data_IF_686072723783
#
_entry.id   IF_686072723783
#
_cell.length_a   1.000
_cell.length_b   1.000
_cell.length_c   1.000
_cell.angle_alpha   90.00
_cell.angle_beta   90.00
_cell.angle_gamma   90.00
#
_symmetry.space_group_name_H-M   'P 1'
#
loop_
_entity.id
_entity.type
_entity.pdbx_description
1 polymer ?
#
# COMPACT_ATOMS: atom_id res chain seq x y z
N UNK A 1 -22.39 4.94 -22.81
CA UNK A 1 -21.67 4.94 -23.74
C UNK A 1 -20.64 3.64 -24.30
N UNK A 2 -20.81 2.73 -24.84
CA UNK A 2 -19.45 1.58 -24.87
C UNK A 2 -19.05 1.86 -26.35
N UNK A 3 -17.94 2.31 -25.61
CA UNK A 3 -16.88 2.54 -26.54
C UNK A 3 -15.63 1.80 -26.75
N UNK A 4 -14.91 1.25 -28.18
CA UNK A 4 -13.82 0.29 -28.04
C UNK A 4 -12.94 1.67 -28.17
N UNK A 5 -12.02 1.30 -26.82
CA UNK A 5 -10.71 2.41 -26.65
C UNK A 5 -9.71 1.02 -26.34
N UNK A 6 -8.79 1.61 -27.56
CA UNK A 6 -7.61 1.22 -27.74
C UNK A 6 -6.54 1.24 -27.07
N UNK A 7 -5.48 0.43 -26.56
CA UNK A 7 -4.27 1.18 -25.63
C UNK A 7 -3.45 2.44 -26.96
N UNK A 8 -3.02 3.72 -26.45
CA UNK A 8 -2.59 4.42 -26.61
C UNK A 8 -1.00 4.25 -26.52
N UNK A 9 0.00 4.18 -27.60
CA UNK A 9 1.29 4.26 -26.93
C UNK A 9 2.10 5.61 -26.88
N UNK A 10 2.15 5.73 -25.63
CA UNK A 10 2.70 7.37 -24.66
C UNK A 10 4.55 7.39 -24.87
N UNK A 11 5.17 6.33 -25.68
CA UNK A 11 6.51 6.25 -25.55
C UNK A 11 7.30 7.80 -25.83
N UNK A 12 7.15 8.46 -26.68
CA UNK A 12 7.40 9.85 -26.65
C UNK A 12 6.96 10.91 -26.06
N UNK A 13 5.28 10.83 -25.19
CA UNK A 13 5.40 12.27 -24.30
C UNK A 13 6.56 11.64 -22.82
N UNK A 14 6.59 10.07 -22.54
CA UNK A 14 7.56 10.03 -21.40
C UNK A 14 8.94 10.77 -21.89
N UNK A 15 9.61 10.56 -22.93
CA UNK A 15 10.86 11.00 -23.57
C UNK A 15 10.78 12.40 -23.35
N UNK A 16 9.99 13.07 -23.74
CA UNK A 16 9.71 14.54 -22.83
C UNK A 16 9.66 14.52 -21.97
N UNK A 17 8.82 14.45 -20.78
CA UNK A 17 8.68 14.41 -19.41
C UNK A 17 10.39 13.76 -18.64
N UNK A 18 10.81 13.10 -19.24
CA UNK A 18 11.97 12.73 -18.97
C UNK A 18 13.25 13.77 -19.43
N UNK A 19 12.79 14.45 -20.27
CA UNK A 19 13.93 15.77 -20.83
C UNK A 19 13.72 16.96 -19.91
N UNK A 20 12.11 17.15 -19.61
CA UNK A 20 11.99 17.68 -18.56
C UNK A 20 12.91 18.45 -17.46
N UNK A 21 12.48 19.80 -16.83
CA UNK A 21 12.80 20.32 -16.25
C UNK A 21 12.43 19.84 -14.63
N UNK A 22 11.02 19.28 -14.82
CA UNK A 22 10.04 18.81 -13.80
C UNK A 22 10.69 17.64 -13.50
N UNK A 23 11.08 16.79 -13.73
CA UNK A 23 11.76 15.50 -13.58
C UNK A 23 12.67 15.50 -12.15
N UNK A 24 13.53 16.38 -12.30
CA UNK A 24 14.29 16.71 -11.27
C UNK A 24 13.07 16.84 -9.55
N UNK A 25 12.05 17.70 -9.71
CA UNK A 25 11.42 18.37 -9.03
C UNK A 25 10.53 17.21 -8.45
N UNK A 26 10.13 16.49 -9.36
CA UNK A 26 8.97 14.83 -9.20
C UNK A 26 10.23 13.58 -8.72
N UNK A 27 11.62 13.66 -8.61
CA UNK A 27 12.15 12.60 -8.38
C UNK A 27 11.73 12.36 -6.76
N UNK A 28 11.77 13.69 -6.00
CA UNK A 28 11.79 13.26 -4.42
C UNK A 28 9.93 12.37 -3.89
N UNK A 29 9.26 12.55 -5.07
CA UNK A 29 8.06 11.53 -4.74
C UNK A 29 8.47 10.55 -5.43
N UNK A 30 9.25 10.55 -6.84
CA UNK A 30 8.89 9.20 -7.46
C UNK A 30 10.17 8.09 -6.41
N UNK A 31 11.12 8.67 -6.12
CA UNK A 31 11.68 7.50 -5.28
C UNK A 31 11.04 6.60 -4.10
N UNK A 32 10.80 7.63 -3.62
CA UNK A 32 10.01 6.83 -2.09
C UNK A 32 9.28 6.08 -2.51
N UNK A 33 8.03 6.76 -3.58
CA UNK A 33 6.88 5.54 -4.04
C UNK A 33 6.92 4.32 -4.99
N UNK A 34 8.31 4.43 -5.18
CA UNK A 34 9.26 3.39 -5.86
C UNK A 34 9.22 2.18 -4.75
N UNK A 35 10.20 2.87 -3.97
CA UNK A 35 10.26 1.84 -2.78
C UNK A 35 9.40 1.42 -1.95
N UNK A 36 8.33 2.23 -1.95
CA UNK A 36 6.89 1.89 -1.30
C UNK A 36 6.38 0.62 -1.68
N UNK A 37 6.03 0.46 -3.20
CA UNK A 37 5.50 -0.24 -4.06
C UNK A 37 6.69 -1.26 -4.12
N UNK A 38 7.92 -1.39 -3.76
CA UNK A 38 8.47 -2.56 -3.96
C UNK A 38 8.23 -3.44 -2.37
N UNK A 39 8.72 -2.80 -1.27
CA UNK A 39 8.11 -3.12 0.32
C UNK A 39 6.68 -3.39 0.20
N UNK A 40 5.88 -2.78 -0.23
CA UNK A 40 4.45 -3.95 -0.50
C UNK A 40 4.25 -4.64 -1.15
N UNK A 41 5.08 -5.28 -2.62
CA UNK A 41 5.26 -6.42 -3.04
C UNK A 41 5.43 -7.65 -2.60
N UNK A 42 6.82 -6.74 -1.35
CA UNK A 42 7.53 -8.14 -1.17
C UNK A 42 6.80 -8.64 0.13
N UNK A 43 6.18 -8.01 1.18
CA UNK A 43 4.83 -8.00 2.16
C UNK A 43 4.28 -9.04 1.33
N UNK A 44 3.33 -8.44 0.09
CA UNK A 44 2.62 -9.65 -0.45
C UNK A 44 3.04 -10.70 -0.50
N UNK A 45 4.19 -10.92 -0.93
CA UNK A 45 4.90 -12.26 -1.23
C UNK A 45 4.95 -13.11 0.05
N UNK A 46 5.17 -12.53 1.40
CA UNK A 46 5.40 -12.95 2.31
C UNK A 46 4.07 -13.66 3.04
N UNK A 47 3.05 -13.06 2.73
CA UNK A 47 1.80 -13.22 2.98
C UNK A 47 1.09 -14.25 2.09
N UNK A 48 1.33 -14.50 1.16
CA UNK A 48 1.00 -15.37 0.16
C UNK A 48 2.07 -17.34 0.63
N UNK A 49 3.63 -16.95 0.81
CA UNK A 49 4.12 -17.70 1.46
C UNK A 49 3.11 -17.66 3.03
N UNK A 50 3.52 -17.57 3.89
CA UNK A 50 2.25 -17.53 5.14
C UNK A 50 1.24 -18.37 4.55
N UNK A 51 0.43 -18.04 3.71
CA UNK A 51 -0.75 -19.07 3.47
C UNK A 51 -0.03 -20.27 2.67
N UNK A 52 0.65 -20.56 2.61
CA UNK A 52 1.16 -22.06 2.21
C UNK A 52 1.68 -21.96 0.34
N UNK A 53 1.89 -20.58 -0.02
CA UNK A 53 2.04 -20.40 -1.79
C UNK A 53 3.23 -20.16 -1.82
N UNK A 54 4.62 -20.78 -2.05
CA UNK A 54 6.07 -20.19 -2.36
C UNK A 54 6.08 -19.26 -3.27
N UNK A 55 6.20 -18.43 -3.91
CA UNK A 55 6.73 -17.88 -4.60
C UNK A 55 8.26 -17.47 -5.24
N UNK A 56 9.12 -17.32 -5.83
CA UNK A 56 10.68 -17.14 -6.52
C UNK A 56 10.24 -15.57 -6.27
N UNK A 57 10.78 -14.87 -5.05
CA UNK A 57 11.04 -13.83 -5.03
C UNK A 57 11.39 -12.32 -6.11
N UNK A 58 12.89 -12.90 -6.17
CA UNK A 58 13.65 -12.15 -7.45
C UNK A 58 12.45 -11.81 -9.03
N UNK A 59 12.19 -13.77 -9.67
CA UNK A 59 11.46 -13.78 -10.27
C UNK A 59 9.83 -12.66 -10.55
N UNK A 60 9.27 -12.97 -9.14
CA UNK A 60 7.76 -11.86 -9.11
C UNK A 60 8.15 -10.53 -9.14
N UNK A 61 9.20 -9.87 -8.42
CA UNK A 61 9.75 -8.75 -8.96
C UNK A 61 9.89 -8.36 -9.98
N UNK A 62 10.83 -9.02 -10.43
CA UNK A 62 11.44 -8.49 -12.09
C UNK A 62 9.68 -8.68 -12.93
N UNK A 63 8.94 -9.26 -12.77
CA UNK A 63 7.86 -9.14 -13.48
C UNK A 63 6.67 -8.40 -13.45
N UNK A 64 6.50 -8.01 -11.98
CA UNK A 64 6.11 -7.06 -11.61
C UNK A 64 6.35 -5.37 -11.97
N UNK A 65 7.59 -5.58 -12.16
CA UNK A 65 8.99 -4.29 -13.12
C UNK A 65 8.30 -3.86 -14.22
N UNK A 66 8.91 -5.48 -15.28
CA UNK A 66 8.43 -5.18 -16.30
C UNK A 66 6.98 -4.63 -16.70
N UNK A 67 6.07 -5.47 -15.99
CA UNK A 67 4.59 -5.11 -16.27
C UNK A 67 4.43 -3.36 -15.33
N UNK A 68 5.11 -2.69 -14.56
CA UNK A 68 5.24 -1.66 -14.31
C UNK A 68 5.67 -0.79 -15.75
N UNK A 69 6.54 -1.13 -16.47
CA UNK A 69 7.48 -0.52 -17.25
C UNK A 69 6.21 -0.63 -18.40
N UNK A 70 5.84 -1.88 -18.97
CA UNK A 70 4.95 -1.89 -20.24
C UNK A 70 3.57 -0.71 -19.92
N UNK A 71 3.12 -1.11 -18.43
CA UNK A 71 1.50 -0.28 -18.36
C UNK A 71 2.23 1.61 -18.51
N UNK A 72 3.29 1.75 -18.33
CA UNK A 72 3.85 3.17 -18.35
C UNK A 72 3.73 3.65 -19.56
N UNK A 73 4.27 2.82 -20.76
CA UNK A 73 4.26 3.02 -21.97
C UNK A 73 2.87 2.96 -22.54
N UNK A 74 2.10 2.81 -22.16
CA UNK A 74 0.71 2.84 -22.74
C UNK A 74 -0.51 4.03 -21.43
N UNK A 75 0.71 5.06 -21.08
CA UNK A 75 -0.35 6.09 -20.17
C UNK A 75 -0.24 5.73 -19.29
N UNK A 76 -0.08 4.52 -18.62
CA UNK A 76 -0.31 4.75 -16.88
C UNK A 76 0.55 5.07 -15.96
N UNK A 77 -0.27 5.99 -15.24
CA UNK A 77 0.34 6.65 -14.26
C UNK A 77 0.70 6.09 -12.47
N UNK A 78 0.75 5.05 -12.75
CA UNK A 78 0.39 4.00 -11.43
C UNK A 78 1.29 2.22 -12.07
N UNK A 79 2.35 2.48 -11.03
CA UNK A 79 3.12 0.75 -11.23
C UNK A 79 2.21 -0.53 -10.65
N UNK A 80 2.33 -1.07 -11.53
CA UNK A 80 1.48 -2.30 -10.83
C UNK A 80 2.16 -3.01 -9.64
N UNK A 81 1.75 -3.64 -8.99
CA UNK A 81 1.69 -4.07 -7.72
C UNK A 81 1.41 -5.65 -7.46
N UNK A 82 2.10 -6.26 -6.64
CA UNK A 82 1.60 -7.79 -6.42
C UNK A 82 0.23 -7.53 -5.38
N UNK A 83 -0.70 -8.75 -5.64
CA UNK A 83 -2.05 -8.66 -5.15
C UNK A 83 -2.06 -8.97 -3.90
N UNK A 84 -2.31 -8.08 -3.27
CA UNK A 84 -2.47 -8.32 -1.27
C UNK A 84 -3.72 -9.42 -1.08
N UNK A 85 -4.62 -10.10 -1.72
CA UNK A 85 -5.81 -10.82 -1.37
C UNK A 85 -6.00 -12.15 -1.49
N UNK A 86 -4.47 -12.54 -2.24
CA UNK A 86 -4.28 -13.97 -2.15
C UNK A 86 -4.41 -14.62 -1.35
N UNK A 87 -4.44 -14.41 0.21
CA UNK A 87 -4.25 -15.79 1.29
C UNK A 87 -6.41 -15.48 1.16
N UNK A 88 -7.07 -14.48 1.29
CA UNK A 88 -8.56 -14.15 0.93
C UNK A 88 -8.85 -15.23 0.04
N UNK A 89 -8.37 -14.85 -1.20
CA UNK A 89 -9.19 -16.12 -2.04
C UNK A 89 -8.74 -17.71 -1.58
N UNK A 90 -7.83 -17.82 -1.77
CA UNK A 90 -7.09 -19.17 -1.48
C UNK A 90 -8.02 -19.82 -0.36
N UNK A 91 -7.98 -18.89 0.83
CA UNK A 91 -9.18 -19.46 2.04
C UNK A 91 -10.69 -20.05 1.41
N UNK A 92 -11.40 -18.90 0.42
CA UNK A 92 -12.39 -19.57 -0.21
C UNK A 92 -12.80 -20.84 -1.39
N UNK A 93 -10.79 -21.29 -1.43
CA UNK A 93 -10.78 -22.51 -2.38
C UNK A 93 -10.61 -22.30 -3.71
N UNK A 94 -9.61 -20.44 -4.12
CA UNK A 94 -9.65 -20.13 -5.37
C UNK A 94 -7.94 -20.76 -5.61
N UNK A 95 -7.87 -21.56 -6.89
CA UNK A 95 -6.56 -21.76 -7.64
C UNK A 95 -6.45 -20.92 -8.47
N UNK A 96 -5.17 -20.98 -9.06
CA UNK A 96 -4.19 -20.88 -10.19
C UNK A 96 -4.63 -20.20 -11.57
N UNK A 97 -6.29 -20.57 -11.19
CA UNK A 97 -7.16 -20.67 -12.87
C UNK A 97 -7.68 -19.04 -12.64
N UNK A 98 -8.37 -18.70 -11.82
CA UNK A 98 -8.73 -17.44 -11.55
C UNK A 98 -8.02 -16.48 -11.50
N UNK A 99 -6.59 -16.12 -11.86
CA UNK A 99 -6.13 -15.44 -11.83
C UNK A 99 -5.90 -14.75 -13.28
N UNK A 100 -5.39 -15.79 -14.14
CA UNK A 100 -5.66 -15.78 -15.37
C UNK A 100 -7.37 -15.66 -15.84
N UNK A 101 -8.09 -15.61 -15.60
CA UNK A 101 -9.48 -15.78 -15.91
C UNK A 101 -9.66 -14.20 -15.95
N UNK A 102 -9.74 -13.93 -14.58
CA UNK A 102 -9.89 -12.20 -13.88
C UNK A 102 -8.91 -11.82 -15.22
N UNK A 103 -7.36 -11.78 -15.13
CA UNK A 103 -6.62 -10.74 -16.27
C UNK A 103 -7.51 -11.31 -17.37
N UNK A 104 -8.55 -11.97 -18.51
CA UNK A 104 -8.54 -12.15 -19.60
C UNK A 104 -9.67 -11.31 -19.42
N UNK A 105 -10.89 -11.12 -18.55
CA UNK A 105 -11.87 -10.76 -17.76
C UNK A 105 -11.76 -9.33 -17.48
N UNK A 106 -10.56 -8.32 -17.03
CA UNK A 106 -10.45 -7.50 -17.41
C UNK A 106 -9.83 -6.76 -18.17
N UNK A 107 -9.08 -7.75 -19.02
CA UNK A 107 -8.66 -6.75 -20.38
C UNK A 107 -9.74 -6.61 -21.89
N UNK A 108 -10.89 -7.47 -21.32
CA UNK A 108 -11.95 -7.82 -22.44
C UNK A 108 -12.76 -6.37 -21.69
N UNK A 109 -13.44 -6.07 -20.62
CA UNK A 109 -14.04 -5.31 -20.04
C UNK A 109 -13.00 -3.67 -20.10
N UNK A 110 -12.17 -3.61 -20.31
CA UNK A 110 -11.25 -2.23 -20.56
C UNK A 110 -11.50 -2.11 -22.07
N UNK A 111 -10.83 -3.16 -22.81
CA UNK A 111 -10.96 -2.27 -24.58
C UNK A 111 -12.20 -2.44 -24.68
N UNK A 112 -13.64 -2.80 -24.32
CA UNK A 112 -14.56 -2.88 -24.69
C UNK A 112 -15.25 -1.42 -24.10
N UNK A 113 -14.67 -0.58 -23.06
CA UNK A 113 -15.54 0.46 -22.39
C UNK A 113 -16.64 -0.23 -21.67
N UNK A 114 -16.75 -1.43 -21.70
CA UNK A 114 -17.86 -1.54 -20.00
C UNK A 114 -17.33 -1.12 -18.85
N UNK A 115 -16.54 -0.69 -18.33
CA UNK A 115 -15.62 -0.26 -17.01
C UNK A 115 -16.74 1.02 -17.02
N UNK A 116 -17.46 1.55 -17.55
CA UNK A 116 -18.20 2.74 -17.20
C UNK A 116 -19.50 2.13 -17.09
N UNK A 117 -19.90 1.45 -17.57
CA UNK A 117 -21.26 -0.13 -17.22
C UNK A 117 -20.99 -0.44 -15.80
N UNK A 118 -19.89 -1.01 -15.62
CA UNK A 118 -19.86 -1.82 -14.33
C UNK A 118 -19.87 -0.47 -13.29
N UNK A 119 -18.96 0.40 -13.42
CA UNK A 119 -18.77 1.54 -12.16
C UNK A 119 -20.51 2.18 -11.69
N UNK A 120 -21.31 2.10 -12.60
CA UNK A 120 -23.04 2.58 -12.50
C UNK A 120 -23.38 1.24 -11.86
N UNK A 121 -22.96 -0.01 -11.78
CA UNK A 121 -24.29 -0.85 -11.61
C UNK A 121 -23.38 -1.48 -10.09
N UNK A 122 -22.36 -1.48 -10.23
CA UNK A 122 -21.85 -1.93 -8.83
C UNK A 122 -21.42 -0.67 -7.90
N UNK A 123 -22.17 -0.33 -6.90
CA UNK A 123 -21.65 0.58 -6.19
C UNK A 123 -20.26 0.35 -5.36
N UNK A 124 -19.32 1.85 -4.76
CA UNK A 124 -18.53 1.63 -4.81
C UNK A 124 -18.12 0.62 -3.02
N UNK A 125 -19.23 0.82 -2.73
CA UNK A 125 -19.36 0.39 -1.36
C UNK A 125 -19.43 -0.99 -1.20
N UNK A 126 -19.78 -1.97 -2.44
CA UNK A 126 -19.91 -3.16 -2.44
C UNK A 126 -18.38 -4.04 -2.31
N UNK A 127 -17.25 -3.23 -3.26
CA UNK A 127 -15.88 -3.21 -3.36
C UNK A 127 -15.17 -3.16 -1.80
N UNK A 128 -15.41 -2.08 -1.28
CA UNK A 128 -15.20 -2.12 0.32
C UNK A 128 -15.35 -3.26 1.08
N UNK A 129 -16.52 -3.15 1.10
CA UNK A 129 -16.98 -4.97 1.66
C UNK A 129 -15.41 -6.41 1.69
N UNK A 130 -15.55 -6.20 0.28
CA UNK A 130 -14.64 -7.26 0.00
C UNK A 130 -12.80 -6.69 0.74
N UNK A 131 -12.72 -5.31 0.38
CA UNK A 131 -11.23 -4.92 0.94
C UNK A 131 -11.37 -5.15 2.63
N UNK A 132 -12.14 -4.98 3.29
CA UNK A 132 -12.46 -5.08 4.46
C UNK A 132 -12.22 -6.40 5.39
N UNK A 133 -13.02 -7.59 4.13
CA UNK A 133 -12.62 -8.51 4.76
C UNK A 133 -11.54 -9.48 4.14
N UNK A 134 -10.42 -8.82 3.33
CA UNK A 134 -9.17 -9.06 2.85
C UNK A 134 -8.36 -8.50 3.94
N UNK A 135 -8.80 -7.63 4.43
CA UNK A 135 -7.99 -7.04 5.48
C UNK A 135 -8.02 -7.61 7.12
N UNK A 136 -9.01 -7.93 7.33
CA UNK A 136 -9.50 -8.67 8.63
C UNK A 136 -8.69 -10.40 8.10
N UNK A 137 -8.61 -10.94 7.28
CA UNK A 137 -8.04 -12.26 6.81
C UNK A 137 -6.38 -11.86 7.00
N UNK A 138 -5.92 -10.64 6.86
CA UNK A 138 -4.27 -10.34 6.91
C UNK A 138 -3.90 -10.14 8.35
N UNK A 139 -4.56 -9.58 8.66
CA UNK A 139 -4.44 -9.16 10.36
C UNK A 139 -4.37 -10.34 11.14
N UNK A 140 -5.79 -11.18 10.67
CA UNK A 140 -5.64 -12.10 11.54
C UNK A 140 -4.67 -13.21 11.06
N UNK A 141 -3.86 -13.75 9.80
CA UNK A 141 -2.83 -14.19 9.72
C UNK A 141 -1.78 -13.46 10.54
N UNK A 142 -1.46 -12.46 10.56
CA UNK A 142 -0.02 -12.13 11.08
C UNK A 142 0.04 -12.47 12.38
N UNK A 143 -1.47 -12.39 13.22
CA UNK A 143 -1.36 -13.04 14.81
C UNK A 143 -1.41 -14.41 14.99
N UNK A 144 -1.47 -15.19 13.29
CA UNK A 144 -1.57 -16.35 13.44
C UNK A 144 -0.11 -17.25 13.33
N UNK A 145 0.83 -16.35 11.87
CA UNK A 145 1.81 -17.16 11.96
C UNK A 145 2.71 -16.30 12.65
N UNK A 146 2.76 -15.24 13.64
CA UNK A 146 3.64 -14.79 14.22
C UNK A 146 3.89 -16.09 15.88
N UNK A 147 4.86 -15.74 16.36
CA UNK A 147 5.16 -16.87 17.63
C UNK A 147 4.33 -16.19 18.59
N UNK A 148 3.61 -16.70 19.13
CA UNK A 148 2.43 -16.21 20.75
C UNK A 148 3.34 -15.13 21.55
N UNK A 149 4.18 -15.51 21.55
CA UNK A 149 5.11 -14.36 22.73
C UNK A 149 5.26 -13.05 21.96
N UNK A 150 5.24 -13.10 20.67
CA UNK A 150 5.45 -11.45 19.70
C UNK A 150 4.27 -11.40 19.60
N UNK A 151 2.99 -11.43 19.68
CA UNK A 151 1.81 -10.80 19.36
C UNK A 151 2.17 -9.57 19.74
N UNK A 152 2.46 -9.61 21.16
CA UNK A 152 2.30 -8.11 21.53
C UNK A 152 3.14 -6.67 20.27
N UNK A 153 4.25 -7.64 19.39
CA UNK A 153 4.72 -7.20 18.95
C UNK A 153 4.01 -6.77 17.10
N UNK A 154 3.61 -7.43 16.77
CA UNK A 154 1.71 -7.42 16.03
C UNK A 154 1.06 -6.31 16.30
N UNK A 155 0.77 -6.43 17.99
CA UNK A 155 -0.13 -5.52 18.10
C UNK A 155 0.22 -4.23 17.85
N UNK A 156 1.73 -4.08 18.08
CA UNK A 156 2.30 -2.46 18.34
C UNK A 156 2.32 -1.60 16.98
N UNK A 157 2.70 -2.69 16.07
CA UNK A 157 3.14 -2.28 14.82
C UNK A 157 1.91 -2.11 13.78
N UNK A 158 0.43 -1.98 14.48
CA UNK A 158 -0.80 -1.84 13.72
C UNK A 158 -1.28 -0.56 14.18
N UNK A 159 -0.66 0.38 15.15
CA UNK A 159 -0.67 1.58 15.71
C UNK A 159 -0.49 2.79 14.47
N UNK A 160 0.59 2.57 13.87
CA UNK A 160 0.70 3.53 12.79
C UNK A 160 -0.13 3.92 11.59
N UNK A 161 -0.35 2.45 11.25
CA UNK A 161 -1.90 2.26 10.16
C UNK A 161 -2.96 2.52 11.13
N UNK A 162 -3.62 2.54 11.96
CA UNK A 162 -4.73 3.09 12.83
C UNK A 162 -4.63 4.23 12.76
N UNK A 163 -3.37 4.88 12.89
CA UNK A 163 -3.12 6.56 13.32
C UNK A 163 -3.36 7.06 11.74
N UNK A 164 -2.73 6.79 10.34
CA UNK A 164 -3.31 7.18 9.54
C UNK A 164 -4.89 7.16 8.93
N UNK A 165 -4.96 5.74 9.36
CA UNK A 165 -6.58 6.22 8.94
C UNK A 165 -7.24 6.78 9.79
N UNK A 166 -6.82 7.44 11.17
CA UNK A 166 -7.40 8.35 12.06
C UNK A 166 -7.14 9.41 11.14
N UNK A 167 -6.27 9.95 10.59
CA UNK A 167 -5.87 10.92 9.96
C UNK A 167 -7.00 11.16 8.78
N UNK A 168 -6.57 10.52 8.03
CA UNK A 168 -7.49 10.18 6.68
C UNK A 168 -8.84 10.57 7.12
N UNK A 169 -9.89 10.14 8.18
CA UNK A 169 -10.98 10.31 8.15
C UNK A 169 -10.96 11.63 8.49
N UNK A 170 -9.93 12.69 9.58
CA UNK A 170 -10.59 13.90 9.89
C UNK A 170 -10.41 14.70 8.61
N UNK A 171 -9.34 14.30 7.44
CA UNK A 171 -9.39 15.03 6.56
C UNK A 171 -9.90 14.78 5.82
N UNK A 172 -10.73 13.47 5.31
CA UNK A 172 -12.14 13.56 4.61
C UNK A 172 -13.28 14.37 5.17
N UNK A 173 -13.37 14.49 6.29
CA UNK A 173 -14.46 15.37 7.03
C UNK A 173 -14.66 16.93 6.96
N UNK A 174 -13.12 17.20 7.07
CA UNK A 174 -12.57 18.41 6.85
C UNK A 174 -12.69 19.00 5.33
N UNK A 175 -12.61 18.14 4.41
CA UNK A 175 -12.66 18.18 3.25
C UNK A 175 -14.09 18.00 2.74
N UNK A 176 -15.41 17.45 3.16
CA UNK A 176 -16.55 17.92 2.91
C UNK A 176 -17.04 18.72 3.70
N UNK A 177 -16.42 19.45 5.09
CA UNK A 177 -16.77 20.68 5.25
C UNK A 177 -16.48 21.98 4.52
N UNK A 178 -15.69 21.65 3.39
CA UNK A 178 -14.92 23.14 2.32
C UNK A 178 -13.83 23.08 2.75
N UNK A 179 -13.23 22.98 4.20
CA UNK A 179 -12.11 23.56 4.70
C UNK A 179 -10.80 22.24 4.75
N UNK A 180 -9.79 22.42 5.29
CA UNK A 180 -8.50 21.42 5.58
C UNK A 180 -7.80 22.15 6.84
N UNK A 181 -7.05 20.45 7.30
CA UNK A 181 -6.11 20.59 8.59
C UNK A 181 -5.16 21.79 8.56
N UNK A 182 -4.71 22.13 7.41
CA UNK A 182 -4.04 23.49 7.17
C UNK A 182 -4.22 24.92 7.24
N UNK A 183 -5.72 25.09 6.93
CA UNK A 183 -6.58 26.61 7.05
C UNK A 183 -7.07 26.35 8.74
N UNK A 184 -7.23 25.31 9.07
CA UNK A 184 -7.82 25.09 10.94
C UNK A 184 -6.69 25.06 11.06
N UNK A 185 -5.60 24.32 10.88
CA UNK A 185 -4.61 24.62 12.30
C UNK A 185 -4.46 23.52 12.83
N UNK A 186 -3.06 23.25 13.32
CA UNK A 186 -3.29 21.72 14.08
C UNK A 186 -3.67 22.06 15.47
N UNK A 187 -3.60 23.19 16.15
CA UNK A 187 -3.55 23.37 17.28
C UNK A 187 -5.25 23.37 17.76
N UNK A 188 -5.60 24.20 16.82
CA UNK A 188 -7.15 23.59 17.18
C UNK A 188 -7.59 22.55 17.68
N UNK A 189 -7.10 21.31 17.34
CA UNK A 189 -7.51 20.00 17.87
C UNK A 189 -6.68 19.43 18.94
N UNK A 190 -5.89 20.37 19.55
CA UNK A 190 -5.00 19.92 20.46
C UNK A 190 -5.56 19.07 21.66
N UNK A 191 -6.95 19.90 22.25
CA UNK A 191 -7.50 19.38 23.54
C UNK A 191 -8.13 18.64 23.33
N UNK A 192 -8.69 17.83 22.14
CA UNK A 192 -9.85 16.82 22.17
C UNK A 192 -9.03 15.40 21.10
N UNK A 193 -8.47 16.13 20.33
CA UNK A 193 -7.69 14.74 19.42
C UNK A 193 -5.76 15.13 19.26
N UNK A 194 -5.44 13.72 19.42
CA UNK A 194 -3.81 13.72 19.42
C UNK A 194 -3.50 14.07 17.74
N UNK A 195 -3.80 15.07 17.17
CA UNK A 195 -3.60 15.22 15.70
C UNK A 195 -2.11 15.05 15.72
N UNK A 196 -1.47 15.77 16.28
CA UNK A 196 -0.19 15.70 16.32
C UNK A 196 0.41 14.36 16.05
N UNK A 197 -0.06 13.54 16.90
CA UNK A 197 0.95 12.63 17.30
C UNK A 197 0.40 11.20 15.80
N UNK A 198 -0.75 11.46 15.77
CA UNK A 198 -1.63 11.10 14.26
C UNK A 198 -0.69 11.60 13.30
N UNK A 199 -0.56 12.89 13.10
CA UNK A 199 0.60 13.15 12.04
C UNK A 199 1.89 12.42 11.72
N UNK A 200 2.05 12.03 12.97
CA UNK A 200 4.08 11.79 13.46
C UNK A 200 4.37 10.64 13.04
N UNK A 201 3.22 9.53 13.30
CA UNK A 201 2.77 8.45 12.51
C UNK A 201 2.07 7.88 11.49
N UNK A 202 1.60 8.37 10.63
CA UNK A 202 1.12 8.52 9.31
C UNK A 202 1.96 8.62 8.61
N UNK A 203 3.27 9.68 9.02
CA UNK A 203 4.49 10.17 7.61
C UNK A 203 4.99 8.99 7.80
N UNK A 204 5.05 7.84 6.52
CA UNK A 204 5.71 6.60 6.26
C UNK A 204 4.95 5.97 7.20
N UNK A 205 3.86 5.39 7.15
CA UNK A 205 3.58 4.37 8.26
C UNK A 205 3.97 3.37 8.17
N UNK A 206 3.99 2.49 6.97
CA UNK A 206 4.62 1.12 6.78
C UNK A 206 6.10 0.89 7.37
N UNK A 207 6.98 2.06 6.87
CA UNK A 207 8.47 1.78 7.51
C UNK A 207 7.95 1.89 9.21
N UNK A 208 7.30 3.01 9.54
CA UNK A 208 7.16 2.51 11.04
C UNK A 208 6.77 2.09 11.80
N UNK A 209 5.35 0.96 11.01
CA UNK A 209 5.07 -0.03 11.84
C UNK A 209 6.44 -1.21 11.59
N UNK A 210 6.85 -1.77 10.34
CA UNK A 210 7.65 -2.14 10.16
C UNK A 210 8.74 -2.12 11.31
N UNK A 211 8.95 -0.67 11.69
CA UNK A 211 10.50 -0.83 12.95
C UNK A 211 9.93 -0.79 14.22
N UNK A 212 8.78 -0.09 14.70
CA UNK A 212 7.74 -0.24 15.89
C UNK A 212 7.68 -1.99 16.10
N UNK A 213 7.75 -2.51 15.06
CA UNK A 213 6.98 -3.89 15.36
C UNK A 213 8.79 -4.68 15.73
N UNK A 214 9.85 -4.32 14.77
CA UNK A 214 10.95 -5.20 14.77
C UNK A 214 11.24 -4.74 16.41
N UNK A 215 11.54 -3.36 16.75
CA UNK A 215 12.33 -3.04 17.88
C UNK A 215 11.49 -3.53 19.46
N UNK A 216 10.14 -3.99 18.98
CA UNK A 216 9.42 -4.70 19.98
C UNK A 216 9.13 -6.35 20.21
N UNK A 217 9.74 -6.64 18.86
CA UNK A 217 10.27 -8.34 18.80
C UNK A 217 12.03 -8.02 19.21
N UNK A 218 12.87 -7.36 19.11
CA UNK A 218 13.94 -7.62 20.20
C UNK A 218 14.19 -6.92 21.29
N UNK A 219 13.10 -6.24 21.58
CA UNK A 219 13.01 -5.90 23.20
C UNK A 219 12.65 -7.68 24.04
N UNK A 220 11.21 -7.90 23.37
CA UNK A 220 10.83 -9.26 24.42
C UNK A 220 12.12 -10.17 24.10
N UNK A 221 12.32 -10.40 23.19
CA UNK A 221 13.63 -11.61 22.84
C UNK A 221 14.79 -11.27 23.68
N UNK A 222 15.41 -10.06 24.22
CA UNK A 222 15.95 -9.22 25.00
C UNK A 222 17.35 -9.16 24.28
N UNK A 223 17.39 -9.01 23.26
CA UNK A 223 18.38 -8.56 21.98
C UNK A 223 18.58 -6.97 22.35
N UNK A 224 19.23 -6.49 22.99
CA UNK A 224 19.27 -4.77 23.41
C UNK A 224 19.80 -4.37 22.46
N UNK A 225 20.82 -4.56 21.75
CA UNK A 225 21.83 -4.04 20.86
C UNK A 225 21.50 -4.04 19.35
N UNK A 226 20.18 -4.78 19.24
CA UNK A 226 20.22 -5.14 17.93
C UNK A 226 18.36 -3.60 17.92
N UNK A 227 17.97 -3.87 19.26
CA UNK A 227 16.84 -3.14 19.63
C UNK A 227 17.21 -1.73 19.40
N UNK A 228 18.46 -1.35 19.53
CA UNK A 228 19.20 0.12 19.83
C UNK A 228 19.21 0.78 18.23
N UNK A 229 19.95 -0.56 17.36
CA UNK A 229 20.37 -0.29 15.75
C UNK A 229 19.19 0.15 15.03
N UNK A 230 18.47 -0.45 15.64
CA UNK A 230 16.54 -0.74 14.65
C UNK A 230 16.18 1.63 15.42
N UNK A 231 16.06 1.51 16.58
CA UNK A 231 16.21 2.77 17.29
C UNK A 231 17.02 4.19 16.74
N UNK A 232 17.85 3.78 16.40
CA UNK A 232 19.00 4.94 15.67
C UNK A 232 18.50 4.65 14.38
N UNK A 233 18.18 3.67 13.90
CA UNK A 233 17.83 3.71 12.43
C UNK A 233 16.50 4.84 12.15
N UNK A 234 15.58 4.35 13.29
CA UNK A 234 14.35 5.25 13.10
C UNK A 234 14.57 6.96 13.50
N UNK A 235 15.35 6.65 14.63
CA UNK A 235 15.77 8.51 14.63
C UNK A 235 16.37 8.99 12.99
N UNK A 236 17.09 8.44 12.65
CA UNK A 236 18.05 8.80 11.27
C UNK A 236 16.64 9.02 10.34
N UNK A 237 16.14 8.05 9.79
CA UNK A 237 14.97 8.21 9.07
C UNK A 237 14.00 9.03 9.46
N UNK A 238 13.69 9.44 10.73
CA UNK A 238 12.87 10.70 11.09
C UNK A 238 13.18 12.23 11.13
N UNK A 239 15.05 11.74 10.91
CA UNK A 239 15.70 13.21 11.21
C UNK A 239 15.69 13.82 9.65
N UNK A 240 15.78 13.43 9.07
CA UNK A 240 15.74 13.00 6.98
C UNK A 240 14.29 13.45 6.56
N UNK A 241 13.12 13.06 7.23
CA UNK A 241 11.64 13.54 7.48
C UNK A 241 10.75 12.36 7.06
N UNK A 242 11.31 11.32 6.94
CA UNK A 242 10.56 10.02 6.72
C UNK A 242 9.77 9.73 8.05
#
# INVERSE_FOLDING_TARGET
FVHFSPPHFCAGSMIDIIQSKYMLQYISIIIPMGVFNVVGSLQNLESAEAAGDKYNTPSSLLTNGIGSVVASLFGSCFPTTIYIGHPGWKAIGARTGYSILNGIFVAIICLSGFVTIILKVVPLEAGIGILLWIGIVIVAQAFQETPKHHAMAVAIGLFPAIAAWGLLMVESTLRSAGTTLFIIGKDAFANNLAIHGMISLERGFIFTSMILASISVFLIEKKFITACMWSLGAALLSYVGI
#
